data_IF_682032795617
#
_entry.id   IF_682032795617
#
_cell.length_a   1.000
_cell.length_b   1.000
_cell.length_c   1.000
_cell.angle_alpha   90.00
_cell.angle_beta   90.00
_cell.angle_gamma   90.00
#
_symmetry.space_group_name_H-M   'P 1'
#
loop_
_entity.id
_entity.type
_entity.pdbx_description
1 polymer ?
#
# COMPACT_ATOMS: atom_id res chain seq x y z
N UNK A 1 42.51 -12.75 -15.57
CA UNK A 1 41.25 -12.54 -15.51
C UNK A 1 40.15 -14.14 -15.63
N UNK A 2 40.58 -14.41 -14.33
CA UNK A 2 39.34 -15.71 -13.99
C UNK A 2 38.31 -15.45 -14.13
N UNK A 3 37.79 -16.63 -14.93
CA UNK A 3 36.03 -16.94 -15.42
C UNK A 3 35.29 -16.52 -14.36
N UNK A 4 34.57 -15.57 -13.83
CA UNK A 4 33.56 -15.83 -13.12
C UNK A 4 32.00 -16.26 -13.35
N UNK A 5 32.25 -16.97 -13.87
CA UNK A 5 31.11 -17.69 -14.59
C UNK A 5 30.84 -18.77 -13.51
N UNK A 6 30.61 -18.51 -12.55
CA UNK A 6 30.13 -19.66 -11.61
C UNK A 6 28.77 -20.84 -11.70
N UNK A 7 28.32 -21.99 -11.81
CA UNK A 7 27.44 -22.66 -12.04
C UNK A 7 26.72 -22.39 -12.27
N UNK A 8 25.91 -23.10 -13.61
CA UNK A 8 24.42 -23.08 -14.02
C UNK A 8 23.38 -22.91 -12.89
N UNK A 9 23.47 -23.52 -11.47
CA UNK A 9 22.74 -23.10 -10.39
C UNK A 9 23.38 -23.52 -9.67
N UNK A 10 22.89 -22.90 -8.22
CA UNK A 10 23.29 -23.20 -6.77
C UNK A 10 22.06 -23.55 -6.29
N UNK A 11 21.88 -24.75 -4.98
CA UNK A 11 21.10 -24.89 -4.18
C UNK A 11 21.37 -24.09 -2.69
N UNK A 12 20.94 -23.18 -2.52
CA UNK A 12 20.78 -21.96 -1.58
C UNK A 12 19.94 -22.59 -0.69
N UNK A 13 19.34 -22.66 0.54
CA UNK A 13 18.73 -22.60 1.98
C UNK A 13 18.46 -21.44 2.07
N UNK A 14 17.06 -21.02 1.98
CA UNK A 14 16.81 -19.40 2.64
C UNK A 14 15.86 -19.64 3.84
N UNK A 15 15.86 -18.59 4.25
CA UNK A 15 15.07 -17.91 5.41
C UNK A 15 14.68 -16.68 5.18
N UNK A 16 13.19 -16.19 5.16
CA UNK A 16 12.68 -14.60 4.99
C UNK A 16 12.18 -14.72 6.03
N UNK A 17 12.28 -13.42 7.30
CA UNK A 17 11.11 -13.50 7.98
C UNK A 17 11.23 -11.63 8.69
N UNK A 18 9.54 -11.43 8.91
CA UNK A 18 9.62 -10.02 9.61
C UNK A 18 9.66 -10.42 10.91
N UNK A 19 10.58 -9.44 11.23
CA UNK A 19 11.06 -9.06 12.37
C UNK A 19 9.99 -8.04 13.51
N UNK A 20 9.71 -8.26 15.04
CA UNK A 20 8.96 -7.32 15.46
C UNK A 20 9.92 -6.33 16.10
N UNK A 21 9.59 -5.70 16.85
CA UNK A 21 10.34 -4.67 17.84
C UNK A 21 11.56 -5.20 18.79
N UNK A 22 10.67 -6.46 19.51
CA UNK A 22 11.61 -7.89 20.20
C UNK A 22 12.97 -8.96 19.36
N UNK A 23 12.50 -8.51 18.33
CA UNK A 23 13.00 -10.36 16.62
C UNK A 23 12.21 -11.37 16.74
N UNK A 24 11.09 -11.60 17.47
CA UNK A 24 10.42 -12.43 17.05
C UNK A 24 10.06 -12.57 15.44
N UNK A 25 9.74 -13.65 15.25
CA UNK A 25 10.30 -14.34 13.85
C UNK A 25 8.41 -14.86 13.47
N UNK A 26 8.21 -13.85 11.76
CA UNK A 26 6.91 -14.82 11.27
C UNK A 26 7.51 -15.68 10.00
N UNK A 27 7.11 -16.55 9.82
CA UNK A 27 7.15 -17.27 8.52
C UNK A 27 8.85 -17.66 8.32
N UNK A 28 9.23 -19.10 7.80
CA UNK A 28 10.44 -19.74 7.27
C UNK A 28 9.55 -20.52 5.83
N UNK A 29 10.71 -19.98 4.65
CA UNK A 29 10.62 -20.82 3.49
C UNK A 29 11.55 -21.20 2.71
N UNK A 30 12.28 -22.22 1.93
CA UNK A 30 12.67 -22.81 1.53
C UNK A 30 12.92 -23.15 0.08
N UNK A 31 13.85 -22.29 -0.41
CA UNK A 31 13.89 -22.26 -1.96
C UNK A 31 14.85 -22.53 -3.02
N UNK A 32 15.21 -22.84 -4.18
CA UNK A 32 16.36 -22.96 -4.75
C UNK A 32 16.51 -22.27 -5.59
N UNK A 33 18.04 -21.87 -5.93
CA UNK A 33 18.19 -20.87 -7.13
C UNK A 33 18.87 -21.28 -8.51
N UNK A 34 18.16 -20.17 -9.03
CA UNK A 34 19.04 -20.95 -10.96
C UNK A 34 20.14 -19.52 -11.14
N UNK A 35 20.80 -19.51 -12.18
CA UNK A 35 21.89 -18.41 -12.39
C UNK A 35 20.65 -17.31 -13.05
N UNK A 36 20.92 -16.10 -12.81
CA UNK A 36 20.05 -15.02 -13.57
C UNK A 36 18.52 -15.10 -13.26
N UNK A 37 18.30 -15.99 -12.01
CA UNK A 37 16.85 -15.84 -11.13
C UNK A 37 16.65 -14.63 -10.68
N UNK A 38 15.14 -14.07 -10.63
CA UNK A 38 14.65 -13.73 -9.68
C UNK A 38 13.63 -14.00 -8.57
N UNK A 39 14.18 -13.92 -7.25
CA UNK A 39 12.88 -14.55 -6.71
C UNK A 39 12.47 -13.25 -6.17
N UNK A 40 10.58 -13.45 -6.21
CA UNK A 40 10.06 -12.24 -5.49
C UNK A 40 9.45 -12.85 -4.18
N UNK A 41 9.61 -12.33 -3.27
CA UNK A 41 8.50 -13.00 -1.75
C UNK A 41 7.47 -12.58 -2.30
N UNK A 42 6.34 -12.63 -3.10
CA UNK A 42 5.06 -12.28 -2.93
C UNK A 42 3.94 -12.99 -1.66
N UNK A 43 4.64 -13.65 -0.82
CA UNK A 43 4.48 -14.93 -0.30
C UNK A 43 4.12 -14.25 1.41
N UNK A 44 4.41 -12.75 1.34
CA UNK A 44 3.45 -12.40 2.58
C UNK A 44 2.19 -12.12 2.60
N UNK A 45 1.26 -12.86 3.35
CA UNK A 45 -0.15 -12.86 3.12
C UNK A 45 -0.66 -11.84 4.38
N UNK A 46 -0.50 -10.40 3.86
CA UNK A 46 -0.96 -8.87 4.77
C UNK A 46 -2.38 -9.64 4.82
N UNK A 47 -3.45 -10.37 3.94
CA UNK A 47 -4.82 -10.37 4.58
C UNK A 47 -5.10 -11.27 5.47
N UNK A 48 -5.61 -10.49 6.95
CA UNK A 48 -6.04 -10.68 8.14
C UNK A 48 -5.05 -10.97 8.82
N UNK A 49 -4.03 -9.89 8.44
CA UNK A 49 -2.99 -9.19 9.63
C UNK A 49 -3.81 -8.14 10.09
N UNK A 50 -4.59 -7.69 11.90
CA UNK A 50 -5.42 -6.91 12.04
C UNK A 50 -4.13 -5.48 12.09
N UNK A 51 -4.82 -4.63 12.68
CA UNK A 51 -3.76 -2.75 12.52
C UNK A 51 -2.96 -3.14 13.64
N UNK A 52 -3.54 -3.98 14.67
CA UNK A 52 -2.56 -3.93 15.50
C UNK A 52 -1.61 -4.80 15.89
N UNK A 53 -1.79 -5.97 15.14
CA UNK A 53 -0.81 -7.17 14.48
C UNK A 53 0.71 -6.10 13.87
N UNK A 54 0.08 -5.16 12.75
CA UNK A 54 0.99 -4.45 12.06
C UNK A 54 1.47 -3.47 12.74
N UNK A 55 1.25 -2.77 13.85
CA UNK A 55 1.87 -2.36 15.02
C UNK A 55 3.25 -2.70 15.77
N UNK A 56 2.89 -4.56 16.05
CA UNK A 56 4.33 -5.21 16.25
C UNK A 56 4.70 -5.28 15.48
N UNK A 57 4.70 -5.39 14.02
CA UNK A 57 5.58 -5.59 12.67
C UNK A 57 6.45 -4.08 12.48
N UNK A 58 5.62 -2.96 12.51
CA UNK A 58 6.30 -1.78 12.40
C UNK A 58 6.12 -0.66 13.55
N UNK A 59 6.85 -1.11 14.56
CA UNK A 59 7.24 -0.02 15.67
C UNK A 59 8.02 1.25 15.32
N UNK A 60 7.46 2.45 15.61
CA UNK A 60 7.59 3.56 14.81
C UNK A 60 7.61 3.79 13.03
N UNK A 61 6.69 3.08 12.66
CA UNK A 61 7.14 2.99 11.07
C UNK A 61 8.31 2.31 10.33
N UNK A 62 8.88 1.44 11.49
CA UNK A 62 9.87 0.44 10.33
C UNK A 62 9.34 -0.61 10.45
N UNK A 63 9.83 -0.89 9.11
CA UNK A 63 9.67 -2.47 9.13
C UNK A 63 10.94 -3.12 8.73
N UNK A 64 11.31 -4.26 9.89
CA UNK A 64 12.40 -4.82 9.87
C UNK A 64 12.15 -6.39 8.94
N UNK A 65 13.10 -6.60 7.84
CA UNK A 65 13.19 -7.79 7.23
C UNK A 65 14.56 -8.26 7.35
N UNK A 66 13.97 -9.69 7.79
CA UNK A 66 15.71 -10.44 7.52
C UNK A 66 15.86 -11.69 6.71
N UNK A 67 16.75 -12.07 5.60
CA UNK A 67 17.17 -12.77 5.28
C UNK A 67 18.26 -13.12 5.36
N UNK A 68 18.09 -14.40 5.38
CA UNK A 68 19.38 -15.58 6.11
C UNK A 68 19.18 -16.30 4.85
N UNK A 69 20.75 -16.78 4.47
CA UNK A 69 21.18 -18.22 3.51
C UNK A 69 21.68 -18.40 3.89
N UNK A 70 22.25 -20.13 3.51
CA UNK A 70 23.09 -21.20 3.95
C UNK A 70 23.18 -22.10 2.62
N UNK A 71 24.14 -22.54 2.54
CA UNK A 71 24.66 -23.76 1.36
C UNK A 71 24.16 -24.86 1.64
N UNK A 72 23.56 -25.50 0.82
CA UNK A 72 22.65 -26.91 1.14
C UNK A 72 23.55 -27.83 1.18
N UNK A 73 24.71 -27.48 0.51
CA UNK A 73 25.71 -28.75 0.45
C UNK A 73 27.58 -27.79 0.49
N UNK A 74 28.45 -29.02 1.54
CA UNK A 74 29.41 -28.58 1.63
C UNK A 74 29.77 -27.18 2.51
N UNK A 75 30.85 -26.71 3.24
CA UNK A 75 31.43 -26.12 3.90
C UNK A 75 31.25 -24.59 3.52
N UNK A 76 30.36 -23.76 4.79
CA UNK A 76 30.79 -22.26 4.72
C UNK A 76 31.98 -22.04 6.04
N UNK A 77 32.91 -21.63 5.87
CA UNK A 77 33.93 -20.96 6.57
C UNK A 77 33.73 -20.35 7.61
N UNK A 78 32.83 -19.22 7.16
CA UNK A 78 32.66 -17.80 8.48
C UNK A 78 31.16 -17.36 7.88
N UNK A 79 29.96 -17.47 9.23
CA UNK A 79 29.37 -15.95 8.52
C UNK A 79 29.51 -14.99 8.08
N UNK A 80 28.45 -14.50 7.65
CA UNK A 80 28.70 -13.24 7.31
C UNK A 80 27.48 -12.15 7.58
N UNK A 81 27.47 -11.14 7.50
CA UNK A 81 26.03 -10.54 7.73
C UNK A 81 26.01 -9.12 6.85
N UNK A 82 24.86 -8.61 6.38
CA UNK A 82 24.60 -7.12 5.60
C UNK A 82 23.81 -6.68 5.99
N UNK A 83 23.92 -5.59 6.84
CA UNK A 83 22.94 -4.85 6.99
C UNK A 83 22.23 -3.25 5.88
N UNK A 84 21.41 -3.29 5.72
CA UNK A 84 20.83 -2.20 4.49
C UNK A 84 19.88 -1.81 5.27
N UNK A 85 19.11 0.07 4.97
CA UNK A 85 18.02 0.30 5.48
C UNK A 85 17.86 0.99 4.18
N UNK A 86 16.59 0.89 3.82
CA UNK A 86 15.68 1.64 2.75
C UNK A 86 14.51 2.73 3.60
N UNK A 87 14.84 3.61 3.35
CA UNK A 87 13.52 4.57 3.57
C UNK A 87 12.73 4.22 2.26
N UNK A 88 11.50 4.51 2.58
CA UNK A 88 10.20 4.57 1.78
C UNK A 88 9.28 5.76 2.12
N UNK A 89 9.38 6.85 0.85
CA UNK A 89 8.73 8.14 1.13
C UNK A 89 7.14 7.70 1.58
N UNK A 90 6.17 8.28 1.87
CA UNK A 90 5.48 8.28 1.97
C UNK A 90 4.35 10.13 1.92
N UNK A 91 3.54 10.33 1.11
CA UNK A 91 3.15 11.46 1.20
C UNK A 91 1.65 11.53 1.48
N UNK A 92 1.51 12.32 2.70
CA UNK A 92 -0.22 12.14 3.20
C UNK A 92 -0.47 13.30 2.69
N UNK A 93 -1.93 13.33 2.10
CA UNK A 93 -2.76 14.29 2.11
C UNK A 93 -4.40 14.52 2.42
N UNK A 94 -5.01 15.12 2.99
CA UNK A 94 -6.09 15.44 3.42
C UNK A 94 -7.03 16.48 2.75
N UNK A 95 -7.91 16.61 2.39
CA UNK A 95 -8.83 17.31 1.54
C UNK A 95 -10.16 17.00 1.94
N UNK A 96 -11.02 18.29 1.80
CA UNK A 96 -12.63 18.11 1.36
C UNK A 96 -12.95 17.52 0.07
N UNK A 97 -13.77 16.68 -0.51
CA UNK A 97 -13.96 16.55 -1.43
C UNK A 97 -15.64 16.97 -1.69
N UNK A 98 -16.26 17.86 -2.08
CA UNK A 98 -17.62 18.38 -2.56
C UNK A 98 -18.24 18.15 -3.69
N UNK A 99 -19.28 17.42 -3.70
CA UNK A 99 -20.09 16.97 -4.37
C UNK A 99 -21.34 17.12 -4.46
N UNK A 100 -21.52 18.25 -5.48
CA UNK A 100 -22.72 19.35 -5.74
C UNK A 100 -23.87 18.67 -6.19
N UNK A 101 -24.65 19.03 -6.28
CA UNK A 101 -26.31 19.08 -6.99
C UNK A 101 -26.87 17.43 -6.69
N UNK A 102 -26.41 17.11 -4.77
CA UNK A 102 -26.24 15.14 -4.61
C UNK A 102 -27.41 15.23 -4.75
N UNK A 103 -28.16 15.89 -4.65
CA UNK A 103 -29.84 15.54 -4.82
C UNK A 103 -30.63 14.82 -6.50
N UNK A 104 -30.07 15.57 -7.04
CA UNK A 104 -30.13 15.47 -8.41
C UNK A 104 -29.40 14.15 -9.06
N UNK A 105 -28.38 13.83 -8.64
CA UNK A 105 -27.57 13.03 -9.09
C UNK A 105 -28.21 11.56 -8.90
N UNK A 106 -28.66 10.96 -10.44
CA UNK A 106 -29.17 9.98 -10.77
C UNK A 106 -28.42 8.74 -11.05
N UNK A 107 -28.91 7.40 -11.13
CA UNK A 107 -27.95 6.57 -11.69
C UNK A 107 -26.93 6.39 -12.54
N UNK A 108 -25.88 5.65 -12.88
CA UNK A 108 -25.31 6.13 -13.59
C UNK A 108 -24.49 7.58 -14.66
N UNK A 109 -24.77 8.53 -13.27
CA UNK A 109 -23.76 9.58 -13.18
C UNK A 109 -22.88 9.39 -12.67
N UNK A 110 -21.69 10.18 -12.80
CA UNK A 110 -20.31 9.87 -12.34
C UNK A 110 -19.84 11.52 -11.65
N UNK A 111 -19.67 11.72 -10.76
CA UNK A 111 -18.78 12.90 -10.31
C UNK A 111 -17.04 12.92 -9.81
N UNK A 112 -16.05 13.25 -11.15
CA UNK A 112 -14.94 12.80 -10.92
C UNK A 112 -14.02 14.01 -9.79
N UNK A 113 -12.89 13.16 -8.93
CA UNK A 113 -12.12 14.65 -8.22
C UNK A 113 -10.33 13.85 -8.62
N UNK A 114 -9.69 14.67 -8.88
CA UNK A 114 -8.47 14.21 -9.00
C UNK A 114 -7.38 14.19 -7.73
N UNK A 115 -6.58 13.55 -7.13
CA UNK A 115 -5.90 13.58 -6.19
C UNK A 115 -4.24 13.91 -6.99
N UNK A 116 -3.68 15.21 -7.04
CA UNK A 116 -2.33 15.20 -7.56
C UNK A 116 -1.44 14.83 -6.65
N UNK A 117 -0.24 14.85 -6.59
CA UNK A 117 1.24 14.95 -6.21
C UNK A 117 1.23 16.33 -5.73
N UNK A 118 1.48 16.74 -4.47
CA UNK A 118 2.09 18.02 -3.73
C UNK A 118 3.43 18.39 -4.40
N UNK A 119 4.55 16.83 -4.70
CA UNK A 119 5.74 17.71 -4.81
C UNK A 119 5.76 17.83 -6.64
N UNK A 120 5.02 17.58 -7.68
CA UNK A 120 4.90 17.49 -8.73
C UNK A 120 3.35 18.14 -9.40
N UNK A 121 2.60 18.25 -8.59
CA UNK A 121 1.53 18.60 -9.25
C UNK A 121 0.53 17.34 -10.41
N UNK A 122 1.72 16.24 -10.25
CA UNK A 122 1.24 15.31 -11.49
C UNK A 122 -0.34 14.82 -10.51
N UNK A 123 -1.50 13.72 -11.41
CA UNK A 123 -2.07 13.24 -11.15
C UNK A 123 -1.70 11.83 -10.46
N UNK A 124 -2.72 11.39 -9.65
CA UNK A 124 -2.05 9.65 -9.01
C UNK A 124 -3.16 9.39 -8.68
N UNK A 125 -4.46 9.52 -8.86
CA UNK A 125 -5.30 8.66 -8.53
C UNK A 125 -6.72 9.56 -8.94
N UNK A 126 -7.34 9.22 -10.00
CA UNK A 126 -8.97 9.62 -10.15
C UNK A 126 -9.92 9.39 -9.07
N UNK A 127 -10.76 9.71 -8.61
CA UNK A 127 -12.24 9.67 -7.66
C UNK A 127 -12.99 9.58 -8.52
N UNK A 128 -13.68 8.28 -8.84
CA UNK A 128 -15.00 8.50 -9.26
C UNK A 128 -16.27 8.29 -8.42
N UNK A 129 -17.26 9.16 -8.07
CA UNK A 129 -18.40 8.96 -7.24
C UNK A 129 -19.99 8.64 -7.78
N UNK A 130 -20.31 7.51 -7.50
CA UNK A 130 -21.55 7.26 -8.28
C UNK A 130 -22.51 6.57 -7.41
N UNK A 131 -23.36 6.48 -7.72
CA UNK A 131 -24.74 6.03 -6.98
C UNK A 131 -25.35 4.99 -8.48
N UNK A 132 -25.40 3.65 -7.33
CA UNK A 132 -26.15 2.69 -8.25
C UNK A 132 -27.42 2.26 -7.81
N UNK A 133 -28.48 2.74 -7.20
CA UNK A 133 -29.39 3.10 -6.46
C UNK A 133 -29.26 3.96 -5.58
N UNK A 134 -31.19 4.34 -4.92
CA UNK A 134 -31.27 4.88 -3.74
C UNK A 134 -31.18 4.23 -2.54
N UNK A 135 -31.62 2.92 -2.33
CA UNK A 135 -31.10 2.04 -1.59
C UNK A 135 -30.10 1.57 -1.40
N UNK A 136 -28.98 1.68 -2.62
CA UNK A 136 -27.49 0.87 -2.49
C UNK A 136 -26.47 1.96 -1.70
N UNK A 137 -25.61 1.56 -1.00
CA UNK A 137 -24.35 1.97 -0.35
C UNK A 137 -24.30 2.98 -1.45
N UNK A 138 -23.22 4.11 -1.30
CA UNK A 138 -22.66 4.93 -1.85
C UNK A 138 -21.75 4.55 -2.70
N UNK A 139 -21.05 5.01 -4.18
CA UNK A 139 -20.05 3.89 -4.52
C UNK A 139 -18.89 4.99 -5.07
N UNK A 140 -17.53 4.41 -4.65
CA UNK A 140 -16.31 5.06 -5.12
C UNK A 140 -15.65 4.00 -5.93
N UNK A 141 -15.48 4.59 -7.12
CA UNK A 141 -14.10 4.12 -8.12
C UNK A 141 -12.87 4.54 -8.10
N UNK A 142 -11.81 3.68 -7.90
CA UNK A 142 -10.90 4.31 -8.05
C UNK A 142 -9.93 4.40 -9.29
N UNK A 143 -9.22 5.29 -9.41
CA UNK A 143 -8.45 4.82 -10.84
C UNK A 143 -7.16 5.68 -10.95
N UNK A 144 -6.20 4.76 -10.94
CA UNK A 144 -4.71 4.84 -10.77
C UNK A 144 -4.64 5.85 -12.22
N UNK A 145 -3.93 7.19 -11.96
CA UNK A 145 -3.76 8.12 -13.03
C UNK A 145 -2.24 7.70 -14.01
N UNK A 146 -0.71 6.87 -12.89
CA UNK A 146 0.57 6.35 -13.52
C UNK A 146 -0.07 5.05 -14.37
N UNK A 147 0.07 4.99 -15.62
CA UNK A 147 0.89 4.02 -16.66
C UNK A 147 1.56 3.22 -16.86
N UNK A 148 3.14 3.60 -15.89
CA UNK A 148 4.19 3.44 -16.33
C UNK A 148 4.77 2.77 -14.91
N UNK A 149 4.10 2.34 -13.45
CA UNK A 149 4.74 2.03 -12.23
C UNK A 149 4.91 0.06 -12.22
N UNK A 150 6.02 0.11 -11.44
CA UNK A 150 6.14 -0.86 -10.41
C UNK A 150 5.09 -0.23 -9.54
N UNK A 151 4.46 -1.40 -8.43
CA UNK A 151 3.00 -2.12 -7.55
C UNK A 151 3.62 -0.67 -6.29
N UNK A 152 2.15 0.32 -6.55
CA UNK A 152 1.99 1.42 -5.69
C UNK A 152 1.14 1.12 -4.77
N UNK A 153 1.57 1.44 -3.39
CA UNK A 153 0.40 1.23 -2.25
C UNK A 153 -0.32 2.32 -2.15
N UNK A 154 -1.78 2.58 -1.97
CA UNK A 154 -2.42 3.30 -1.65
C UNK A 154 -2.86 3.36 -0.25
N UNK A 155 -3.78 4.06 0.84
CA UNK A 155 -4.40 3.94 1.31
C UNK A 155 -5.40 5.03 1.41
N UNK A 156 -6.68 5.46 1.62
CA UNK A 156 -7.21 6.24 1.52
C UNK A 156 -8.75 5.98 2.78
N UNK A 157 -9.02 6.68 3.75
CA UNK A 157 -9.32 7.11 4.36
C UNK A 157 -10.73 7.98 4.05
N UNK A 158 -12.23 7.93 3.64
CA UNK A 158 -13.36 8.44 3.68
C UNK A 158 -14.23 8.66 4.55
N UNK A 159 -14.21 10.01 4.59
CA UNK A 159 -15.43 10.05 5.95
C UNK A 159 -16.10 10.86 5.43
N UNK A 160 -17.71 10.83 5.83
CA UNK A 160 -18.91 11.46 5.36
C UNK A 160 -19.17 12.67 6.44
N UNK A 161 -19.28 14.01 5.85
CA UNK A 161 -19.14 14.91 6.74
C UNK A 161 -20.85 15.55 6.46
N UNK A 162 -21.07 15.79 7.71
CA UNK A 162 -22.80 16.71 8.22
C UNK A 162 -22.47 17.97 7.42
N UNK A 163 -23.40 18.91 7.92
CA UNK A 163 -23.90 19.76 7.60
C UNK A 163 -22.74 20.95 8.30
N UNK A 164 -22.56 20.53 9.20
CA UNK A 164 -21.23 21.64 10.32
C UNK A 164 -19.81 21.20 9.84
N UNK A 165 -19.89 20.31 9.18
CA UNK A 165 -18.52 19.83 8.72
C UNK A 165 -17.37 18.41 9.72
N UNK A 166 -18.71 17.84 10.51
CA UNK A 166 -18.21 16.90 11.73
C UNK A 166 -18.26 15.21 10.85
N UNK A 167 -17.54 14.52 11.08
CA UNK A 167 -17.32 13.68 10.49
C UNK A 167 -18.11 12.11 11.12
N UNK A 168 -19.45 11.85 10.32
CA UNK A 168 -20.48 11.09 10.54
C UNK A 168 -20.35 9.47 10.25
N UNK A 169 -19.18 9.15 9.42
CA UNK A 169 -18.97 7.73 9.11
C UNK A 169 -17.55 8.02 8.79
N UNK A 170 -16.98 7.31 8.78
CA UNK A 170 -15.71 6.45 8.51
C UNK A 170 -15.43 5.43 7.66
N UNK A 171 -15.69 5.57 6.90
CA UNK A 171 -15.01 3.64 5.46
C UNK A 171 -13.46 4.00 5.39
N UNK A 172 -12.61 3.34 5.91
CA UNK A 172 -11.43 3.17 5.58
C UNK A 172 -11.03 1.68 4.01
N UNK A 173 -10.04 2.01 3.73
CA UNK A 173 -10.17 1.75 2.66
C UNK A 173 -8.64 1.42 2.24
N UNK A 174 -7.88 0.29 1.76
CA UNK A 174 -6.82 0.06 1.30
C UNK A 174 -6.85 -0.18 0.21
N UNK A 175 -6.28 0.44 -0.62
CA UNK A 175 -6.07 -0.26 -2.63
C UNK A 175 -4.99 -0.02 -2.55
N UNK A 176 -4.62 -1.36 -3.19
CA UNK A 176 -3.29 -2.03 -4.08
C UNK A 176 -3.60 -1.75 -5.43
N UNK A 177 -2.64 -1.05 -6.03
CA UNK A 177 -2.49 -1.07 -7.13
C UNK A 177 -1.67 -1.51 -7.89
N UNK A 178 -1.18 -2.50 -8.98
CA UNK A 178 0.05 -2.98 -9.21
C UNK A 178 -0.31 -3.09 -10.85
N UNK A 179 0.75 -3.29 -11.49
CA UNK A 179 1.13 -3.36 -12.87
C UNK A 179 -0.34 -3.95 -13.79
N UNK A 180 -1.16 -5.11 -12.82
CA UNK A 180 -2.60 -6.10 -13.09
C UNK A 180 -4.02 -5.03 -12.87
N UNK A 181 -3.67 -4.06 -11.96
CA UNK A 181 -4.89 -3.47 -10.84
C UNK A 181 -4.30 -2.24 -10.99
N UNK A 182 -5.01 -1.56 -12.01
CA UNK A 182 -5.18 -0.04 -12.18
C UNK A 182 -6.66 0.63 -11.50
N UNK A 183 -7.54 -0.63 -11.10
CA UNK A 183 -8.78 0.03 -11.31
C UNK A 183 -9.10 -0.69 -9.67
N UNK A 184 -10.16 0.05 -8.84
CA UNK A 184 -10.25 -0.52 -7.70
C UNK A 184 -12.06 0.63 -7.31
N UNK A 185 -12.71 -0.23 -6.16
CA UNK A 185 -14.19 0.07 -6.23
C UNK A 185 -14.23 -0.21 -4.64
N UNK A 186 -14.74 0.57 -3.76
CA UNK A 186 -15.32 0.75 -2.58
C UNK A 186 -16.96 1.66 -2.49
N UNK A 187 -17.21 0.56 -1.26
CA UNK A 187 -18.69 1.27 -0.98
C UNK A 187 -18.43 2.09 0.66
N UNK A 188 -19.39 3.04 0.78
CA UNK A 188 -19.39 4.16 1.63
C UNK A 188 -20.69 3.37 2.71
N UNK A 189 -20.56 2.85 3.87
CA UNK A 189 -21.81 3.11 4.51
C UNK A 189 -23.48 3.57 3.79
N UNK A 190 -23.31 4.45 4.03
CA UNK A 190 -24.14 5.07 3.71
C UNK A 190 -24.99 5.19 2.32
N UNK A 191 -26.37 5.11 2.33
CA UNK A 191 -27.50 5.08 0.95
C UNK A 191 -27.49 6.21 0.82
N UNK A 192 -28.12 6.60 -0.67
CA UNK A 192 -28.24 8.06 -1.21
C UNK A 192 -29.43 8.01 -0.21
N UNK A 193 -30.57 7.14 -0.32
CA UNK A 193 -31.91 7.57 0.33
C UNK A 193 -31.92 7.99 1.84
N UNK A 194 -30.81 7.56 2.46
CA UNK A 194 -30.51 7.79 4.17
C UNK A 194 -30.02 8.87 4.48
N UNK A 195 -29.21 9.46 2.99
CA UNK A 195 -29.06 11.37 3.18
C UNK A 195 -29.90 12.01 2.57
N UNK A 196 -30.71 11.02 1.66
CA UNK A 196 -31.99 12.44 1.30
C UNK A 196 -32.94 12.70 2.38
N UNK A 197 -33.40 11.13 3.22
CA UNK A 197 -34.17 11.27 4.47
C UNK A 197 -33.45 12.15 5.41
N UNK A 198 -32.12 12.46 5.53
CA UNK A 198 -31.76 13.19 6.53
C UNK A 198 -31.26 14.93 5.82
N UNK A 199 -32.03 15.17 5.04
CA UNK A 199 -30.75 16.11 4.07
C UNK A 199 -30.66 17.11 4.38
N UNK A 200 -31.33 18.18 5.86
CA UNK A 200 -30.20 19.27 6.42
C UNK A 200 -29.27 19.03 7.49
N UNK A 201 -29.49 17.38 7.79
CA UNK A 201 -28.17 16.80 8.36
C UNK A 201 -26.65 16.85 7.59
N UNK A 202 -27.07 16.06 6.17
CA UNK A 202 -26.20 15.95 5.52
C UNK A 202 -25.53 16.67 3.88
N UNK A 203 -26.64 17.46 3.70
CA UNK A 203 -26.67 18.41 2.45
C UNK A 203 -26.74 19.70 2.89
N UNK A 204 -25.65 20.37 2.82
CA UNK A 204 -25.84 22.02 2.92
C UNK A 204 -25.33 22.46 1.63
N UNK A 205 -26.32 23.23 1.11
CA UNK A 205 -26.57 23.77 0.11
C UNK A 205 -26.83 23.05 -1.22
N UNK A 206 -27.38 21.64 -0.36
CA UNK A 206 -27.61 20.20 -1.73
C UNK A 206 -26.11 19.78 -2.18
N UNK A 207 -24.74 20.16 -1.91
CA UNK A 207 -23.59 19.77 -1.56
C UNK A 207 -23.49 18.69 -0.37
N UNK A 208 -22.72 17.23 -0.89
CA UNK A 208 -22.66 16.27 0.29
C UNK A 208 -20.81 16.12 -0.04
N UNK A 209 -20.49 16.46 1.23
CA UNK A 209 -19.14 16.68 1.52
C UNK A 209 -17.86 15.72 2.10
N UNK A 210 -17.19 15.22 1.17
CA UNK A 210 -16.71 13.84 1.98
C UNK A 210 -14.66 14.13 1.88
N UNK A 211 -14.62 14.10 3.67
CA UNK A 211 -13.16 14.15 3.84
C UNK A 211 -12.05 13.18 3.36
N UNK A 212 -11.56 13.22 2.80
CA UNK A 212 -10.45 12.47 2.50
C UNK A 212 -9.35 12.30 3.00
N UNK A 213 -8.83 11.49 3.79
CA UNK A 213 -7.23 11.17 4.02
C UNK A 213 -6.17 9.34 3.20
N UNK A 214 -5.74 10.29 2.17
CA UNK A 214 -4.73 10.09 1.39
C UNK A 214 -3.36 9.81 1.90
N UNK A 215 -2.94 8.58 2.01
CA UNK A 215 -1.07 8.34 2.09
C UNK A 215 -1.08 7.19 0.91
N UNK A 216 -0.28 7.67 -0.38
CA UNK A 216 0.46 7.39 -0.71
C UNK A 216 2.46 6.66 -0.72
N UNK A 217 2.52 5.62 -1.26
CA UNK A 217 4.07 5.85 -1.77
C UNK A 217 4.67 6.64 -3.15
N UNK A 218 5.35 7.01 -2.44
CA UNK A 218 6.47 7.68 -3.95
C UNK A 218 7.82 7.06 -4.13
N UNK A 219 7.47 5.61 -3.31
CA UNK A 219 8.63 4.85 -3.41
C UNK A 219 9.77 5.21 -2.57
N UNK A 220 11.05 4.58 -3.52
CA UNK A 220 12.57 4.86 -2.40
C UNK A 220 12.94 5.95 -2.39
N UNK A 221 13.06 6.55 -1.31
CA UNK A 221 13.65 7.97 -1.29
C UNK A 221 15.37 7.75 -1.30
N UNK A 222 15.56 7.08 -0.20
CA UNK A 222 16.98 6.30 0.30
C UNK A 222 17.11 5.25 0.42
N UNK A 223 18.43 4.50 -0.21
CA UNK A 223 18.89 2.92 0.23
C UNK A 223 20.35 3.23 0.84
N UNK A 224 20.86 2.63 1.30
CA UNK A 224 22.13 2.24 2.07
C UNK A 224 22.57 1.07 2.29
N UNK A 225 23.64 0.36 2.34
CA UNK A 225 24.46 -0.38 3.12
C UNK A 225 24.84 -0.33 4.45
N UNK A 226 24.28 -0.42 5.62
CA UNK A 226 24.82 -0.14 6.83
C UNK A 226 25.89 -0.26 7.30
N UNK A 227 25.86 -1.56 6.84
CA UNK A 227 27.15 -2.37 7.53
C UNK A 227 27.39 -3.43 6.74
N UNK A 228 28.53 -4.04 6.48
CA UNK A 228 28.76 -5.59 6.07
C UNK A 228 30.17 -5.68 6.80
N UNK A 229 29.66 -7.85 7.43
CA UNK A 229 31.21 -8.06 7.55
C UNK A 229 30.80 -9.20 6.75
N UNK A 230 32.47 -9.48 6.28
CA UNK A 230 32.69 -10.73 5.76
C UNK A 230 34.01 -10.75 5.73
N UNK A 231 34.46 -11.92 6.03
CA UNK A 231 36.00 -12.54 6.30
C UNK A 231 36.16 -12.85 4.68
N UNK A 232 37.02 -11.70 4.01
CA UNK A 232 37.67 -12.20 2.48
C UNK A 232 38.68 -13.72 3.05
N UNK A 233 38.58 -14.70 2.78
CA UNK A 233 39.76 -15.43 2.56
C UNK A 233 40.08 -15.32 1.45
N UNK A 234 41.33 -14.81 0.73
CA UNK A 234 42.15 -14.62 -0.15
C UNK A 234 42.98 -15.80 -0.52
N UNK A 235 42.40 -16.31 -1.37
CA UNK A 235 42.94 -17.35 -1.87
C UNK A 235 44.70 -17.03 -2.83
#
# INVERSE_FOLDING_TARGET
MSDSKGPPSIKIGCECALLTADGTQCNVTEQEFTKDSRVSFHSFNWNGISADELETFFPNGNLTFRFKMWKCSGEINNDGYCTGRTHIGVEKKSSIWSIRNFSTLGEGNEVTYKINSTLNDKSIVTLKFFVTGEDEPLQIKFISSDSEVDSRYYSIKLSVLDSNGEAVTSDEVIVLFDYFVKESECSLTLTKKEIMRKKSQYLRDDVLSLLYEFNFSDGLVYGEIENTNYVLQCF
#
